data_IF_827611593507
#
_entry.id   IF_827611593507
#
_cell.length_a   1.000
_cell.length_b   1.000
_cell.length_c   1.000
_cell.angle_alpha   90.00
_cell.angle_beta   90.00
_cell.angle_gamma   90.00
#
_symmetry.space_group_name_H-M   'P 1'
#
loop_
_entity.id
_entity.type
_entity.pdbx_description
1 polymer ?
#
# COMPACT_ATOMS: atom_id res chain seq x y z
N UNK A 1 -0.13 -21.54 6.83
CA UNK A 1 0.33 -20.43 6.84
C UNK A 1 1.47 -19.92 5.10
N UNK A 2 2.19 -21.04 5.53
CA UNK A 2 3.14 -21.24 3.90
C UNK A 2 2.25 -21.02 2.80
N UNK A 3 0.95 -21.82 2.69
CA UNK A 3 0.35 -21.77 1.43
C UNK A 3 -0.49 -20.50 1.41
N UNK A 4 -0.89 -19.61 2.06
CA UNK A 4 -1.67 -18.39 1.86
C UNK A 4 -0.09 -17.33 1.64
N UNK A 5 0.60 -17.65 1.56
CA UNK A 5 2.28 -16.66 1.20
C UNK A 5 2.66 -17.16 -0.23
N UNK A 6 2.58 -18.51 -0.28
CA UNK A 6 2.59 -19.43 -1.72
C UNK A 6 1.82 -18.67 -2.60
N UNK A 7 0.38 -18.59 -2.48
CA UNK A 7 -0.94 -17.93 -2.92
C UNK A 7 -0.59 -16.57 -3.49
N UNK A 8 -0.57 -15.98 -2.10
CA UNK A 8 -0.20 -14.41 -2.39
C UNK A 8 0.96 -14.20 -3.56
N UNK A 9 2.15 -14.72 -3.45
CA UNK A 9 3.19 -14.77 -4.12
C UNK A 9 2.87 -14.92 -6.01
N UNK A 10 2.05 -16.16 -5.72
CA UNK A 10 1.62 -16.39 -7.54
C UNK A 10 0.75 -15.00 -7.84
N UNK A 11 -0.39 -14.92 -7.38
CA UNK A 11 -1.05 -13.78 -7.26
C UNK A 11 -0.29 -12.91 -7.62
N UNK A 12 0.36 -12.33 -6.97
CA UNK A 12 1.68 -10.80 -7.16
C UNK A 12 2.28 -11.11 -8.82
N UNK A 13 2.84 -12.34 -8.64
CA UNK A 13 3.51 -12.49 -9.93
C UNK A 13 2.50 -12.25 -11.36
N UNK A 14 1.46 -13.01 -11.23
CA UNK A 14 0.99 -13.16 -12.58
C UNK A 14 -0.16 -11.48 -12.60
N UNK A 15 -0.15 -10.38 -11.32
CA UNK A 15 -0.35 -9.11 -11.86
C UNK A 15 0.88 -8.00 -12.46
N UNK A 16 1.74 -8.85 -11.23
CA UNK A 16 2.61 -7.73 -12.07
C UNK A 16 3.46 -7.90 -13.86
N UNK A 17 3.12 -9.41 -14.01
CA UNK A 17 3.23 -9.63 -15.30
C UNK A 17 1.66 -8.95 -16.19
N UNK A 18 0.78 -9.02 -15.67
CA UNK A 18 -0.46 -8.68 -16.66
C UNK A 18 0.06 -7.07 -16.66
N UNK A 19 0.43 -6.23 -15.84
CA UNK A 19 0.88 -4.68 -15.80
C UNK A 19 1.66 -4.49 -16.55
N UNK A 20 3.02 -5.40 -16.32
CA UNK A 20 3.80 -4.91 -17.86
C UNK A 20 3.02 -5.27 -19.32
N UNK A 21 3.06 -6.61 -19.23
CA UNK A 21 2.03 -6.65 -20.75
C UNK A 21 0.86 -5.32 -21.47
N UNK A 22 0.61 -5.10 -20.30
CA UNK A 22 -0.36 -3.29 -20.07
C UNK A 22 0.42 -2.50 -20.41
N UNK A 23 1.22 -1.88 -20.19
CA UNK A 23 2.63 -0.91 -19.74
C UNK A 23 3.05 -1.29 -21.60
N UNK A 24 3.20 -2.71 -21.82
CA UNK A 24 4.14 -2.87 -23.38
C UNK A 24 3.20 -2.22 -24.43
N UNK A 25 1.81 -2.90 -24.45
CA UNK A 25 0.39 -3.06 -25.40
C UNK A 25 0.38 -1.23 -25.22
N UNK A 26 0.21 -1.01 -24.26
CA UNK A 26 -0.41 0.61 -24.24
C UNK A 26 0.59 1.38 -23.94
N UNK A 27 1.76 0.87 -24.27
CA UNK A 27 3.28 2.22 -24.50
C UNK A 27 2.65 3.81 -24.45
N UNK A 28 2.19 3.88 -25.94
CA UNK A 28 2.08 5.48 -26.40
C UNK A 28 0.90 5.85 -25.15
N UNK A 29 0.55 5.56 -24.98
CA UNK A 29 -0.62 6.38 -23.94
C UNK A 29 -0.28 6.18 -22.71
N UNK A 30 0.49 5.50 -21.86
CA UNK A 30 1.63 5.42 -20.84
C UNK A 30 2.72 5.72 -20.88
N UNK A 31 3.74 5.95 -21.51
CA UNK A 31 5.33 6.86 -21.67
C UNK A 31 4.67 8.55 -21.53
N UNK A 32 3.44 9.18 -21.99
CA UNK A 32 3.64 10.80 -20.98
C UNK A 32 3.31 10.40 -19.83
N UNK A 33 3.11 9.87 -19.06
CA UNK A 33 2.61 9.46 -17.36
C UNK A 33 3.42 8.77 -16.73
N UNK A 34 4.77 7.83 -17.27
CA UNK A 34 5.94 7.42 -17.16
C UNK A 34 6.44 8.37 -16.04
N UNK A 35 6.55 9.88 -16.31
CA UNK A 35 7.45 10.91 -15.72
C UNK A 35 6.99 11.05 -14.35
N UNK A 36 5.42 10.42 -13.76
CA UNK A 36 5.13 10.74 -12.95
C UNK A 36 5.69 9.10 -11.81
N UNK A 37 5.78 8.37 -12.33
CA UNK A 37 5.60 6.98 -11.75
C UNK A 37 7.36 7.03 -11.69
N UNK A 38 8.45 7.68 -12.26
CA UNK A 38 9.69 7.82 -12.00
C UNK A 38 9.81 8.92 -11.03
N UNK A 39 9.24 9.80 -10.91
CA UNK A 39 9.20 10.86 -10.07
C UNK A 39 8.96 10.15 -8.61
N UNK A 40 8.14 9.43 -8.21
CA UNK A 40 7.43 8.83 -7.27
C UNK A 40 8.74 7.62 -7.11
N UNK A 41 9.24 6.68 -7.64
CA UNK A 41 10.00 5.92 -7.76
C UNK A 41 11.53 6.43 -6.97
N UNK A 42 11.89 7.72 -7.76
CA UNK A 42 12.90 8.11 -7.16
C UNK A 42 12.98 8.98 -5.99
N UNK A 43 12.10 9.28 -5.45
CA UNK A 43 11.85 9.55 -4.24
C UNK A 43 11.25 8.93 -3.11
N UNK A 44 10.82 7.92 -3.57
CA UNK A 44 10.17 6.86 -2.38
C UNK A 44 11.69 5.91 -2.68
N UNK A 45 12.52 5.62 -3.34
CA UNK A 45 13.72 4.42 -3.50
C UNK A 45 14.52 5.29 -2.98
N UNK A 46 14.85 6.37 -3.32
CA UNK A 46 15.91 6.95 -1.87
C UNK A 46 15.66 7.00 -0.92
N UNK A 47 14.87 7.39 -0.19
CA UNK A 47 13.99 7.10 0.82
C UNK A 47 14.98 5.81 1.54
N UNK A 48 14.14 5.12 0.75
CA UNK A 48 14.15 3.54 1.48
C UNK A 48 16.32 3.44 1.17
N UNK A 49 16.23 3.58 0.33
CA UNK A 49 18.19 3.76 0.29
C UNK A 49 18.53 4.41 1.69
N UNK A 50 18.18 5.95 1.83
CA UNK A 50 19.15 6.21 2.74
C UNK A 50 18.61 5.32 4.40
N UNK A 51 17.26 4.84 4.51
CA UNK A 51 17.02 3.99 5.62
C UNK A 51 17.57 2.88 5.73
N UNK A 52 18.31 2.06 4.27
CA UNK A 52 18.89 0.98 4.46
C UNK A 52 21.05 1.28 4.84
N UNK A 53 20.97 2.46 4.97
CA UNK A 53 22.27 3.19 4.90
C UNK A 53 22.08 3.27 6.42
N UNK A 54 21.20 3.60 7.55
CA UNK A 54 21.28 3.53 8.32
C UNK A 54 21.13 2.43 9.24
N UNK A 55 20.90 1.15 8.80
CA UNK A 55 20.80 -0.18 8.74
C UNK A 55 21.94 -0.87 9.40
N UNK A 56 22.35 -0.92 10.22
CA UNK A 56 23.81 -1.97 9.99
C UNK A 56 23.82 -3.33 9.46
N UNK A 57 23.64 -2.84 8.02
CA UNK A 57 24.05 -3.79 7.17
C UNK A 57 25.88 -4.60 7.16
N UNK A 58 25.92 -5.63 7.78
CA UNK A 58 27.29 -6.74 7.99
C UNK A 58 27.63 -7.20 7.19
N UNK A 59 27.06 -8.00 5.82
CA UNK A 59 27.77 -8.77 5.04
C UNK A 59 27.45 -8.28 3.48
N UNK A 60 28.71 -8.18 2.81
CA UNK A 60 28.17 -7.88 1.18
C UNK A 60 27.46 -8.87 0.23
N UNK A 61 27.22 -9.67 0.44
CA UNK A 61 25.97 -10.72 -0.11
C UNK A 61 24.64 -10.16 0.25
N UNK A 62 24.31 -9.34 1.24
CA UNK A 62 22.98 -9.13 1.51
C UNK A 62 23.35 -7.50 1.21
N UNK A 63 23.89 -6.86 0.96
CA UNK A 63 24.53 -5.54 0.22
C UNK A 63 23.53 -5.65 -1.21
N UNK A 64 24.30 -6.93 -1.91
CA UNK A 64 23.81 -6.97 -3.20
C UNK A 64 22.46 -7.64 -3.47
N UNK A 65 21.66 -8.04 -2.42
CA UNK A 65 20.73 -8.39 -2.33
C UNK A 65 19.55 -7.25 -2.16
N UNK A 66 19.65 -5.88 -1.17
CA UNK A 66 19.16 -5.15 -1.38
C UNK A 66 19.16 -4.08 -2.08
N UNK A 67 20.37 -3.84 -2.82
CA UNK A 67 20.23 -2.95 -4.34
C UNK A 67 19.29 -3.82 -5.37
N UNK A 68 19.07 -5.55 -5.59
CA UNK A 68 17.71 -5.97 -6.17
C UNK A 68 16.80 -5.43 -5.91
N UNK A 69 16.42 -5.55 -4.55
CA UNK A 69 15.17 -4.99 -3.75
C UNK A 69 14.66 -3.89 -4.30
N UNK A 70 15.89 -2.93 -4.36
CA UNK A 70 15.64 -1.61 -4.79
C UNK A 70 15.11 -1.19 -6.21
N UNK A 71 15.97 -1.55 -6.97
CA UNK A 71 15.39 -1.68 -8.37
C UNK A 71 13.95 -2.36 -8.89
N UNK A 72 14.25 -3.32 -8.08
CA UNK A 72 12.42 -4.23 -8.41
C UNK A 72 11.22 -3.29 -7.77
N UNK A 73 11.40 -2.44 -6.72
CA UNK A 73 10.61 -1.68 -6.19
C UNK A 73 10.41 -0.23 -7.10
N UNK A 74 11.96 0.21 -7.54
CA UNK A 74 11.65 1.20 -8.52
C UNK A 74 10.98 0.89 -9.70
N UNK A 75 10.79 -0.19 -10.61
CA UNK A 75 10.43 -0.58 -11.28
C UNK A 75 9.18 -0.57 -11.22
N UNK A 76 8.78 -1.29 -10.08
CA UNK A 76 7.20 -1.74 -9.69
C UNK A 76 6.76 -0.47 -9.18
N UNK A 77 6.64 0.61 -8.49
CA UNK A 77 6.33 2.20 -8.73
C UNK A 77 6.11 2.73 -9.25
N UNK A 78 7.20 2.87 -10.58
CA UNK A 78 7.00 3.40 -11.99
C UNK A 78 5.96 2.80 -12.78
N UNK A 79 5.89 1.31 -12.91
CA UNK A 79 5.03 0.45 -13.59
C UNK A 79 3.37 0.85 -12.89
N UNK A 80 3.31 1.15 -11.78
CA UNK A 80 1.88 0.59 -10.51
C UNK A 80 1.34 2.14 -10.60
N UNK A 81 2.25 3.19 -10.42
CA UNK A 81 1.90 4.87 -10.79
C UNK A 81 1.26 5.02 -12.21
N UNK A 82 2.23 4.41 -13.44
CA UNK A 82 2.06 5.40 -14.81
C UNK A 82 0.34 4.35 -15.13
N UNK A 83 0.67 2.92 -15.07
CA UNK A 83 -0.75 2.42 -15.10
C UNK A 83 -2.00 2.62 -14.55
N UNK A 84 -1.99 3.20 -13.15
CA UNK A 84 -2.36 3.42 -12.07
C UNK A 84 -3.41 5.05 -12.66
N UNK A 85 -2.50 5.80 -12.40
CA UNK A 85 -2.89 7.11 -13.25
C UNK A 85 -3.67 6.38 -14.60
N UNK A 86 -2.84 6.51 -15.60
CA UNK A 86 -3.99 6.14 -17.29
C UNK A 86 -5.28 5.46 -16.79
N UNK A 87 -5.17 4.13 -15.98
CA UNK A 87 -6.91 4.04 -15.50
C UNK A 87 -7.47 4.95 -14.66
N UNK A 88 -7.31 5.23 -13.78
CA UNK A 88 -8.16 6.02 -13.20
C UNK A 88 -8.26 7.28 -13.80
N UNK A 89 -7.71 7.68 -14.98
CA UNK A 89 -8.15 8.31 -15.81
C UNK A 89 -9.42 8.15 -16.61
N UNK A 90 -9.39 6.70 -17.24
CA UNK A 90 -10.23 6.29 -18.14
C UNK A 90 -11.28 5.88 -17.02
N UNK A 91 -11.35 5.35 -16.16
CA UNK A 91 -12.90 5.51 -15.35
C UNK A 91 -13.29 6.69 -14.32
N UNK A 92 -12.64 8.08 -14.92
CA UNK A 92 -12.87 9.40 -14.14
C UNK A 92 -12.65 9.33 -12.92
N UNK A 93 -11.75 8.70 -12.27
CA UNK A 93 -11.74 8.76 -10.64
C UNK A 93 -10.73 9.94 -10.41
N UNK A 94 -10.63 10.15 -9.14
CA UNK A 94 -9.25 10.97 -8.30
C UNK A 94 -7.73 10.11 -8.57
N UNK A 95 -7.13 10.83 -9.04
CA UNK A 95 -5.33 10.63 -9.05
C UNK A 95 -4.61 10.94 -8.68
N UNK A 96 -4.03 11.83 -8.63
CA UNK A 96 -3.10 12.51 -7.69
C UNK A 96 -2.79 13.84 -7.71
N UNK A 97 -3.92 14.50 -6.87
CA UNK A 97 -4.39 16.21 -7.40
C UNK A 97 -2.97 17.05 -6.63
N UNK A 98 -2.37 16.92 -6.27
CA UNK A 98 -1.39 17.83 -5.31
C UNK A 98 -0.28 17.79 -6.51
N UNK A 99 0.31 17.03 -7.38
CA UNK A 99 1.18 17.15 -8.15
C UNK A 99 0.54 17.84 -9.35
N UNK A 100 -0.48 18.27 -9.57
CA UNK A 100 -0.83 18.55 -10.63
C UNK A 100 -1.08 18.06 -11.91
N UNK A 101 -1.09 16.25 -11.55
CA UNK A 101 -0.17 15.58 -12.39
C UNK A 101 -1.46 15.36 -13.52
N UNK A 102 -2.65 15.28 -13.69
CA UNK A 102 -4.03 15.48 -14.55
C UNK A 102 -5.36 15.78 -13.78
N UNK A 103 -5.84 16.56 -14.39
CA UNK A 103 -7.32 17.22 -14.04
C UNK A 103 -8.15 15.65 -14.18
N UNK A 104 -8.81 15.65 -12.76
CA UNK A 104 -9.81 14.63 -12.53
C UNK A 104 -11.13 15.47 -13.40
N UNK A 105 -11.83 14.87 -14.31
CA UNK A 105 -13.25 14.72 -15.31
C UNK A 105 -14.18 14.94 -14.00
N UNK A 106 -13.82 14.51 -12.74
CA UNK A 106 -14.96 14.37 -11.88
C UNK A 106 -15.37 15.56 -10.69
N UNK A 107 -16.13 16.03 -10.33
CA UNK A 107 -15.98 16.87 -8.95
C UNK A 107 -15.24 16.36 -7.77
N UNK A 108 -14.13 16.65 -7.74
CA UNK A 108 -13.64 16.38 -6.32
C UNK A 108 -14.40 16.76 -5.01
N UNK A 109 -14.52 15.98 -4.25
CA UNK A 109 -15.10 16.72 -2.74
C UNK A 109 -14.23 17.57 -2.85
N UNK A 110 -15.20 18.25 -1.87
CA UNK A 110 -14.23 20.09 -1.44
C UNK A 110 -13.71 19.42 -0.27
N UNK A 111 -12.76 20.51 -0.04
CA UNK A 111 -11.65 20.03 0.96
C UNK A 111 -12.09 19.55 1.71
N UNK A 112 -13.03 20.19 2.80
CA UNK A 112 -13.13 19.92 4.44
C UNK A 112 -14.49 18.52 4.26
N UNK A 113 -15.32 18.26 3.19
CA UNK A 113 -15.42 16.45 3.10
C UNK A 113 -14.26 15.58 3.25
N UNK A 114 -13.32 16.35 2.21
CA UNK A 114 -12.54 15.12 1.93
C UNK A 114 -11.70 15.01 3.25
N UNK A 115 -11.03 16.16 4.16
CA UNK A 115 -10.79 16.33 5.65
C UNK A 115 -11.31 15.11 6.35
N UNK A 116 -12.69 15.55 6.20
CA UNK A 116 -13.94 14.45 7.46
C UNK A 116 -13.80 13.21 7.16
N UNK A 117 -13.51 12.91 5.88
CA UNK A 117 -13.31 11.04 5.43
C UNK A 117 -12.35 10.83 5.52
N UNK A 118 -11.27 11.42 5.99
CA UNK A 118 -9.98 10.99 6.13
C UNK A 118 -9.86 10.94 7.18
N UNK A 119 -10.69 12.43 8.29
CA UNK A 119 -10.43 11.56 9.86
C UNK A 119 -11.25 10.71 10.09
N UNK A 120 -12.64 10.22 9.96
CA UNK A 120 -13.47 9.14 9.37
C UNK A 120 -12.71 7.71 9.70
N UNK A 121 -11.85 8.10 8.40
CA UNK A 121 -11.21 6.68 8.00
C UNK A 121 -10.15 6.04 9.66
N UNK A 122 -9.66 6.95 9.50
CA UNK A 122 -7.99 7.40 10.40
C UNK A 122 -9.02 6.61 12.19
N UNK A 123 -9.83 7.55 12.44
CA UNK A 123 -10.40 7.25 13.47
C UNK A 123 -11.63 5.87 13.82
N UNK A 124 -11.86 5.73 12.53
CA UNK A 124 -12.24 4.49 12.92
C UNK A 124 -11.55 3.32 12.65
N UNK A 125 -10.59 2.98 11.89
CA UNK A 125 -9.64 2.22 11.55
C UNK A 125 -8.61 1.80 13.19
N UNK A 126 -8.49 3.20 13.94
CA UNK A 126 -7.73 3.38 14.99
C UNK A 126 -8.53 2.69 16.14
N UNK A 127 -9.90 3.09 16.33
CA UNK A 127 -10.60 2.45 17.45
C UNK A 127 -10.60 1.00 17.00
N UNK A 128 -11.24 0.60 15.69
CA UNK A 128 -11.52 -1.22 15.88
C UNK A 128 -10.00 -1.79 15.76
N UNK A 129 -8.73 -0.81 15.51
CA UNK A 129 -7.67 -1.91 15.46
C UNK A 129 -7.45 -2.09 17.17
N UNK A 130 -7.72 -1.04 17.81
CA UNK A 130 -7.85 -0.87 19.61
C UNK A 130 -8.64 -2.00 20.22
N UNK A 131 -9.81 -1.70 19.79
CA UNK A 131 -10.91 -2.98 20.12
C UNK A 131 -10.18 -4.25 20.04
N UNK A 132 -9.85 -4.55 18.44
CA UNK A 132 -9.92 -5.73 18.04
C UNK A 132 -8.52 -6.39 18.77
N UNK A 133 -7.42 -5.59 18.77
CA UNK A 133 -6.02 -6.28 19.59
C UNK A 133 -6.11 -6.05 21.38
N UNK A 134 -7.19 -5.43 22.01
CA UNK A 134 -7.56 -5.77 23.29
C UNK A 134 -8.04 -7.00 23.83
N UNK A 135 -8.78 -7.29 22.70
CA UNK A 135 -9.77 -8.17 22.79
C UNK A 135 -9.24 -9.51 22.51
N UNK A 136 -7.90 -9.88 21.69
CA UNK A 136 -7.24 -10.84 20.94
C UNK A 136 -6.11 -10.92 21.86
N UNK A 137 -5.26 -9.84 22.72
CA UNK A 137 -4.38 -9.49 23.03
C UNK A 137 -2.97 -10.56 21.90
N UNK A 138 -3.28 -10.30 20.72
CA UNK A 138 -1.85 -10.89 19.93
C UNK A 138 -0.25 -10.45 20.07
N UNK A 139 0.31 -11.49 19.95
CA UNK A 139 1.61 -11.37 20.19
C UNK A 139 2.56 -10.79 18.84
N UNK A 140 3.45 -10.38 18.81
CA UNK A 140 4.50 -10.04 17.40
C UNK A 140 5.02 -11.66 17.01
N UNK A 141 4.86 -12.09 15.81
CA UNK A 141 5.51 -13.40 15.52
C UNK A 141 7.25 -13.78 15.59
N UNK A 142 7.42 -14.65 16.16
CA UNK A 142 8.60 -15.10 16.63
C UNK A 142 9.91 -14.13 14.98
N UNK A 143 9.42 -14.64 14.10
CA UNK A 143 10.32 -14.45 12.83
C UNK A 143 10.79 -12.50 12.68
N UNK A 144 9.51 -11.83 13.51
CA UNK A 144 9.68 -10.52 13.40
C UNK A 144 10.40 -9.76 15.14
N UNK A 145 10.24 -10.76 16.22
CA UNK A 145 10.60 -10.39 17.06
C UNK A 145 12.37 -10.53 16.91
N UNK A 146 12.35 -11.74 16.16
CA UNK A 146 14.13 -12.39 15.86
C UNK A 146 15.06 -11.12 15.74
N UNK A 147 14.01 -10.34 14.50
CA UNK A 147 14.77 -9.36 13.40
C UNK A 147 14.50 -7.61 14.03
N UNK A 148 14.13 -7.88 15.41
CA UNK A 148 13.47 -6.66 16.12
C UNK A 148 14.63 -6.77 17.69
N UNK A 149 14.80 -8.10 17.90
CA UNK A 149 15.73 -8.22 19.03
C UNK A 149 17.00 -7.45 19.42
N UNK A 150 17.27 -6.70 20.58
CA UNK A 150 18.42 -5.86 20.97
C UNK A 150 19.51 -6.82 20.84
N UNK A 151 20.62 -6.91 20.22
CA UNK A 151 21.77 -8.10 19.93
C UNK A 151 22.37 -8.29 18.50
N UNK A 152 22.05 -7.77 17.76
CA UNK A 152 22.14 -8.25 16.39
C UNK A 152 23.40 -7.14 15.82
N UNK A 153 22.51 -5.46 16.17
CA UNK A 153 23.21 -4.68 16.30
C UNK A 153 22.41 -3.30 16.13
N UNK A 154 22.60 -2.55 16.88
CA UNK A 154 22.10 -0.81 17.42
C UNK A 154 20.35 -0.89 17.37
N UNK A 155 19.86 -0.81 18.60
CA UNK A 155 18.44 -0.32 18.61
C UNK A 155 17.92 0.14 17.66
N UNK A 156 16.91 0.11 16.91
CA UNK A 156 16.01 0.43 15.65
C UNK A 156 15.38 1.63 16.04
N UNK A 157 16.35 3.09 16.34
CA UNK A 157 15.49 4.08 16.75
C UNK A 157 14.32 4.69 16.27
N UNK A 158 13.51 4.54 17.75
CA UNK A 158 12.48 4.99 17.28
C UNK A 158 11.87 6.18 15.80
N UNK A 159 12.30 7.08 15.08
CA UNK A 159 12.67 7.83 14.61
C UNK A 159 12.68 6.87 12.67
N UNK A 160 13.54 6.15 13.10
CA UNK A 160 14.03 5.10 11.67
C UNK A 160 12.88 4.30 11.98
N UNK A 161 12.07 3.52 12.96
CA UNK A 161 10.80 2.66 12.36
C UNK A 161 9.95 3.75 12.06
N UNK A 162 10.19 4.89 12.36
CA UNK A 162 8.64 6.04 11.91
C UNK A 162 8.86 5.86 10.65
N UNK A 163 9.58 6.54 9.82
CA UNK A 163 10.26 6.51 8.54
C UNK A 163 9.86 5.33 8.33
N UNK A 164 10.47 4.67 8.14
CA UNK A 164 10.00 2.67 7.86
C UNK A 164 8.67 2.53 7.11
N UNK A 165 7.65 2.83 8.58
CA UNK A 165 6.67 2.54 8.71
C UNK A 165 5.76 3.43 7.49
N UNK A 166 5.80 4.71 7.75
CA UNK A 166 5.37 5.66 6.69
C UNK A 166 5.63 5.40 5.41
N UNK A 167 7.19 5.19 4.79
CA UNK A 167 7.29 5.19 3.46
C UNK A 167 6.69 3.89 3.09
N UNK A 168 6.64 2.32 4.03
CA UNK A 168 6.05 1.86 3.40
C UNK A 168 4.48 2.07 3.05
N UNK A 169 3.96 2.90 4.17
CA UNK A 169 2.55 3.44 3.95
C UNK A 169 2.16 4.09 2.60
N UNK A 170 3.17 4.72 1.80
CA UNK A 170 2.88 5.71 0.58
C UNK A 170 2.75 4.58 -0.24
N UNK A 171 4.03 3.38 -0.51
CA UNK A 171 4.48 2.25 -1.56
C UNK A 171 3.57 1.49 -1.37
N UNK A 172 2.96 1.29 -0.67
CA UNK A 172 1.63 0.30 -0.46
C UNK A 172 0.38 1.24 -1.02
N UNK A 173 -0.16 2.31 -0.67
CA UNK A 173 -1.41 3.10 -1.35
C UNK A 173 -0.97 3.32 -3.12
N UNK A 174 0.39 3.66 -2.97
CA UNK A 174 0.78 3.66 -4.68
C UNK A 174 0.51 2.14 -5.45
N UNK A 175 1.01 1.72 -5.19
CA UNK A 175 0.88 -0.02 -5.62
C UNK A 175 -0.51 -0.99 -5.18
N UNK A 176 -0.84 -0.92 -4.08
CA UNK A 176 -2.56 -1.47 -4.30
C UNK A 176 -3.43 -0.60 -4.34
N UNK A 177 -3.93 0.70 -4.10
CA UNK A 177 -4.74 1.62 -4.35
C UNK A 177 -4.53 2.48 -5.55
N UNK A 178 -3.42 2.97 -6.12
CA UNK A 178 -3.05 3.53 -7.23
C UNK A 178 -3.55 2.46 -8.30
N UNK A 179 -2.15 1.40 -8.38
CA UNK A 179 -2.29 0.65 -9.59
C UNK A 179 -3.44 -0.41 -9.12
N UNK A 180 -3.19 -1.31 -8.91
CA UNK A 180 -4.04 -2.83 -8.69
C UNK A 180 -5.04 -2.27 -8.65
N UNK A 181 -6.34 -1.65 -7.61
CA UNK A 181 -7.14 -1.73 -7.64
C UNK A 181 -7.60 -0.56 -8.84
N UNK A 182 -6.83 0.32 -9.55
CA UNK A 182 -7.33 0.71 -10.58
C UNK A 182 -7.06 -0.05 -12.00
N UNK A 183 -6.46 -0.97 -11.59
CA UNK A 183 -6.03 -1.75 -13.13
C UNK A 183 -7.23 -3.02 -12.85
N UNK A 184 -7.55 -3.39 -11.94
CA UNK A 184 -8.87 -4.52 -11.76
C UNK A 184 -10.12 -3.75 -11.77
N UNK A 185 -10.41 -2.70 -11.48
CA UNK A 185 -11.79 -2.16 -11.36
C UNK A 185 -11.94 -1.50 -12.87
N UNK A 186 -10.80 -1.35 -14.09
CA UNK A 186 -11.06 -1.42 -15.09
C UNK A 186 -11.02 -2.22 -15.98
N UNK A 187 -10.46 -3.75 -15.70
CA UNK A 187 -10.65 -4.70 -16.32
C UNK A 187 -12.36 -5.54 -15.60
N UNK A 188 -12.40 -5.53 -14.39
CA UNK A 188 -13.67 -5.74 -14.01
C UNK A 188 -15.09 -5.21 -14.57
N UNK A 189 -14.74 -3.71 -14.77
CA UNK A 189 -15.95 -3.24 -15.64
C UNK A 189 -16.01 -4.07 -17.02
N UNK A 190 -14.93 -4.04 -17.38
CA UNK A 190 -15.30 -4.49 -19.04
C UNK A 190 -15.94 -5.99 -18.62
N UNK A 191 -15.54 -6.28 -17.73
CA UNK A 191 -16.26 -8.06 -17.76
C UNK A 191 -17.68 -7.78 -17.45
N UNK A 192 -17.89 -7.44 -16.61
CA UNK A 192 -19.35 -6.83 -15.95
C UNK A 192 -20.01 -6.04 -16.80
N UNK A 193 -19.73 -5.68 -18.30
CA UNK A 193 -20.54 -4.80 -18.44
C UNK A 193 -20.60 -3.38 -18.62
N UNK A 194 -20.76 -2.41 -18.82
CA UNK A 194 -20.95 -0.65 -18.52
C UNK A 194 -21.99 -0.72 -17.53
N UNK A 195 -22.63 -0.82 -17.61
CA UNK A 195 -24.01 -0.97 -16.79
C UNK A 195 -23.84 -0.98 -15.57
N UNK A 196 -22.80 -1.89 -15.12
CA UNK A 196 -22.64 -3.03 -14.02
C UNK A 196 -20.86 -2.21 -13.34
N UNK A 197 -20.53 -1.04 -14.04
CA UNK A 197 -19.19 -0.59 -13.42
C UNK A 197 -19.12 -0.42 -12.07
N UNK A 198 -19.55 -0.16 -11.54
CA UNK A 198 -20.24 0.06 -10.14
C UNK A 198 -19.83 -0.95 -9.61
N UNK A 199 -20.38 -1.79 -9.67
CA UNK A 199 -19.97 -3.46 -9.68
C UNK A 199 -18.61 -3.86 -9.31
N UNK A 200 -18.01 -3.74 -10.63
CA UNK A 200 -16.54 -4.17 -10.99
C UNK A 200 -16.04 -2.97 -10.30
N UNK A 201 -15.98 -1.82 -9.66
CA UNK A 201 -14.88 -1.39 -9.24
C UNK A 201 -15.51 -1.57 -7.46
N UNK A 202 -16.31 -1.82 -7.29
CA UNK A 202 -16.39 -2.55 -5.98
C UNK A 202 -16.10 -3.75 -5.61
N UNK A 203 -16.24 -4.59 -6.55
CA UNK A 203 -15.28 -6.01 -6.41
C UNK A 203 -14.06 -5.39 -6.68
N UNK A 204 -12.87 -4.19 -7.48
CA UNK A 204 -12.02 -4.33 -7.15
C UNK A 204 -11.65 -3.91 -5.95
N UNK A 205 -12.37 -3.23 -5.20
CA UNK A 205 -11.64 -2.79 -3.46
C UNK A 205 -11.77 -3.96 -2.76
N UNK A 206 -12.60 -4.78 -2.97
CA UNK A 206 -12.77 -6.21 -2.24
C UNK A 206 -11.29 -6.94 -2.56
N UNK A 207 -11.25 -7.04 -3.78
CA UNK A 207 -10.15 -7.92 -3.90
C UNK A 207 -8.67 -7.37 -3.65
N UNK A 208 -8.46 -6.41 -3.36
CA UNK A 208 -7.35 -5.31 -3.33
C UNK A 208 -6.96 -5.60 -2.07
N UNK A 209 -8.39 -5.27 -1.40
CA UNK A 209 -8.08 -5.12 0.28
C UNK A 209 -7.63 -6.72 0.58
N UNK A 210 -8.52 -7.84 -0.08
CA UNK A 210 -7.79 -9.09 0.48
C UNK A 210 -6.57 -9.76 0.26
N UNK A 211 -6.05 -8.98 -0.88
CA UNK A 211 -4.57 -8.93 -1.35
C UNK A 211 -3.71 -8.26 -0.41
N UNK A 212 -3.83 -7.10 0.36
CA UNK A 212 -3.84 -6.51 1.09
C UNK A 212 -3.22 -7.08 2.16
N UNK A 213 -4.60 -7.32 3.05
CA UNK A 213 -4.34 -8.63 3.87
C UNK A 213 -3.30 -9.94 4.10
N UNK A 214 -3.49 -10.30 2.73
CA UNK A 214 -2.70 -11.43 2.62
C UNK A 214 -1.07 -11.19 2.98
N UNK A 215 -0.83 -10.03 1.97
CA UNK A 215 0.67 -9.53 2.23
C UNK A 215 0.75 -9.28 3.89
N UNK A 216 0.00 -9.04 4.67
CA UNK A 216 0.30 -8.83 6.86
C UNK A 216 0.68 -10.66 7.04
N UNK A 217 0.70 -11.57 6.26
CA UNK A 217 0.72 -12.56 7.09
C UNK A 217 2.48 -12.84 7.44
N UNK A 218 2.12 -13.32 8.94
CA UNK A 218 3.47 -13.64 9.69
C UNK A 218 3.65 -12.68 10.43
N UNK A 219 2.93 -11.36 10.53
CA UNK A 219 3.58 -10.38 11.48
C UNK A 219 2.59 -10.20 12.85
N UNK A 220 1.87 -10.83 13.34
CA UNK A 220 1.00 -11.39 14.50
C UNK A 220 0.91 -12.66 14.87
N UNK A 221 0.91 -13.11 15.72
CA UNK A 221 0.42 -14.43 16.21
C UNK A 221 -0.93 -14.29 17.25
N UNK A 222 -2.13 -14.98 16.78
CA UNK A 222 -2.45 -15.37 15.55
C UNK A 222 -2.81 -14.70 14.32
N UNK A 223 -2.12 -15.51 13.74
CA UNK A 223 -1.73 -14.41 12.26
C UNK A 223 -3.64 -14.04 11.73
N UNK A 224 -4.69 -14.61 11.98
CA UNK A 224 -5.77 -13.70 11.67
C UNK A 224 -6.26 -12.87 12.11
N UNK A 225 -5.62 -11.95 13.44
CA UNK A 225 -6.12 -10.99 13.98
C UNK A 225 -5.76 -9.90 13.36
N UNK A 226 -4.58 -10.00 12.23
CA UNK A 226 -3.97 -8.95 11.52
C UNK A 226 -4.77 -9.03 10.28
N UNK A 227 -5.22 -10.14 9.82
CA UNK A 227 -5.63 -10.07 8.58
C UNK A 227 -7.24 -9.37 9.30
N UNK A 228 -7.77 -9.15 9.88
CA UNK A 228 -9.01 -9.37 10.25
C UNK A 228 -9.34 -7.51 11.03
N UNK A 229 -7.96 -7.21 11.20
CA UNK A 229 -7.19 -5.93 10.93
C UNK A 229 -7.38 -5.34 9.71
N UNK A 230 -6.17 -5.77 9.24
CA UNK A 230 -6.03 -5.03 7.51
C UNK A 230 -7.22 -4.86 6.62
N UNK A 231 -8.01 -5.96 6.37
CA UNK A 231 -8.50 -6.85 5.28
C UNK A 231 -9.72 -4.83 5.41
N UNK A 232 -10.59 -5.05 6.80
CA UNK A 232 -11.80 -3.46 6.88
C UNK A 232 -11.08 -2.57 6.88
N UNK A 233 -9.60 -2.15 7.26
CA UNK A 233 -8.93 -1.31 6.91
C UNK A 233 -8.77 -0.63 5.44
N UNK A 234 -8.56 -1.94 4.76
CA UNK A 234 -8.27 -2.25 3.47
C UNK A 234 -9.16 -1.43 2.56
N UNK A 235 -10.81 -2.11 3.01
CA UNK A 235 -11.90 -1.94 2.36
C UNK A 235 -12.43 0.00 2.05
N UNK A 236 -11.95 0.12 3.69
CA UNK A 236 -12.31 1.76 4.15
C UNK A 236 -11.22 2.46 2.98
N UNK A 237 -9.88 2.31 3.13
CA UNK A 237 -8.99 3.10 2.01
C UNK A 237 -9.09 2.84 0.72
N UNK A 238 -10.15 1.38 0.25
CA UNK A 238 -10.22 1.32 -1.21
C UNK A 238 -11.63 2.57 -1.41
N UNK A 239 -12.26 2.49 -0.71
CA UNK A 239 -13.57 3.34 -0.78
C UNK A 239 -13.17 4.56 -0.70
N UNK A 240 -12.13 5.55 0.27
CA UNK A 240 -11.54 6.77 0.49
C UNK A 240 -10.54 6.93 -1.11
N UNK A 241 -10.24 6.27 -1.34
CA UNK A 241 -9.48 6.55 -2.87
C UNK A 241 -10.30 6.66 -3.89
N UNK A 242 -10.99 5.84 -4.16
CA UNK A 242 -12.92 6.07 -4.97
C UNK A 242 -12.71 7.49 -5.03
N UNK A 243 -13.23 8.37 -3.66
CA UNK A 243 -14.24 9.33 -3.47
C UNK A 243 -12.97 10.82 -3.24
N UNK A 244 -11.75 10.31 -3.15
CA UNK A 244 -10.83 11.25 -2.77
C UNK A 244 -9.35 11.28 -2.87
N UNK A 245 -9.20 10.29 -4.00
CA UNK A 245 -7.98 10.02 -4.69
C UNK A 245 -6.66 9.48 -3.93
N UNK A 246 -5.68 9.25 -4.05
CA UNK A 246 -4.30 8.51 -3.95
C UNK A 246 -3.61 9.07 -2.40
N UNK A 247 -3.54 10.35 -2.44
CA UNK A 247 -3.27 11.12 -1.71
C UNK A 247 -3.92 11.51 -0.27
N UNK A 248 -5.17 11.13 0.04
CA UNK A 248 -5.84 11.44 0.77
C UNK A 248 -5.81 9.91 1.59
N UNK A 249 -5.57 8.87 0.63
CA UNK A 249 -5.39 7.04 1.27
C UNK A 249 -3.82 6.84 1.56
N UNK A 250 -3.06 7.88 1.03
CA UNK A 250 -1.38 8.06 1.70
C UNK A 250 -0.84 8.99 3.25
N UNK A 251 -1.60 9.43 3.23
CA UNK A 251 -1.79 10.38 4.62
C UNK A 251 -2.47 9.73 5.27
N UNK A 252 -3.40 9.15 5.49
CA UNK A 252 -4.82 8.45 6.17
C UNK A 252 -3.79 7.68 6.80
N UNK A 253 -3.31 6.69 6.16
CA UNK A 253 -2.66 5.15 6.24
C UNK A 253 -1.37 5.21 6.76
N UNK A 254 -0.55 6.46 6.17
CA UNK A 254 0.77 7.18 7.21
C UNK A 254 0.59 7.09 8.44
N UNK A 255 -0.47 8.18 8.64
CA UNK A 255 -0.86 8.54 9.69
C UNK A 255 -1.28 7.28 10.80
N UNK A 256 -2.08 6.74 10.17
CA UNK A 256 -2.70 5.31 11.05
C UNK A 256 -1.21 4.62 11.70
N UNK A 257 -0.30 4.47 10.95
CA UNK A 257 0.59 3.65 11.16
C UNK A 257 1.68 4.81 11.95
N UNK A 258 2.00 5.77 11.52
CA UNK A 258 2.55 6.40 12.55
C UNK A 258 1.69 6.43 14.27
N UNK A 259 0.27 6.58 14.36
CA UNK A 259 -0.46 6.39 15.22
C UNK A 259 -0.01 4.80 15.95
N UNK A 260 -0.13 3.85 14.99
CA UNK A 260 0.14 2.32 15.68
C UNK A 260 1.64 2.28 15.92
N UNK A 261 2.44 2.64 15.57
CA UNK A 261 3.47 2.66 16.07
C UNK A 261 3.82 2.62 17.97
N UNK A 262 3.16 4.14 18.16
CA UNK A 262 3.03 4.61 19.81
C UNK A 262 2.06 3.39 20.18
N UNK A 263 0.84 3.30 19.89
CA UNK A 263 -0.33 2.33 20.44
C UNK A 263 0.60 0.72 20.69
N UNK A 264 0.97 0.17 20.07
CA UNK A 264 1.31 -1.19 19.48
C UNK A 264 2.21 -1.38 20.63
N UNK A 265 3.29 -0.15 21.73
CA UNK A 265 3.74 -0.99 22.85
C UNK A 265 2.66 -1.10 24.17
N UNK A 266 1.57 -0.69 23.60
CA UNK A 266 0.41 -1.02 25.39
C UNK A 266 -0.66 -2.26 24.26
N UNK A 267 -0.61 -2.08 22.93
CA UNK A 267 -1.59 -3.12 22.75
C UNK A 267 -1.07 -4.63 22.20
N UNK A 268 0.38 -4.72 22.06
CA UNK A 268 1.00 -5.72 21.38
C UNK A 268 1.37 -6.50 22.55
N UNK A 269 1.07 -7.78 22.93
CA UNK A 269 1.91 -8.63 24.52
C UNK A 269 3.34 -8.63 23.83
N UNK A 270 4.06 -7.95 24.58
CA UNK A 270 5.69 -8.51 24.28
C UNK A 270 6.11 -10.15 24.56
#
# INVERSE_FOLDING_TARGET
MQSIRLVYSVIVLVLSLAFLIDCLVKRRKIAPLAKYGLICAAVLTGMQALMLLMLPVTKTIQQSILVGVLIVNFVQITLSVALGVYYSQKMRLPSMVTFGFVGSPRRSLDLKKKIGLCAAVLAGGLIYSTVLFLATEPTMSQQLSNMLQPGASSEISTPLLICVVVVAALVEELMYRLGIQNFLGHHLKDLFGSHNAQMGYNTAIVLTAALWAAAHTGILEPDWVKLVQIFPLGLALGYLYRRAGAEACMTTHAAFNFIMVFLGDYLIVQ
#
